data_IF_941477860056
#
_entry.id   IF_941477860056
#
_cell.length_a   1.000
_cell.length_b   1.000
_cell.length_c   1.000
_cell.angle_alpha   90.00
_cell.angle_beta   90.00
_cell.angle_gamma   90.00
#
_symmetry.space_group_name_H-M   'P 1'
#
loop_
_entity.id
_entity.type
_entity.pdbx_description
1 polymer ?
#
# COMPACT_ATOMS: atom_id res chain seq x y z
N UNK A 1 10.85 -15.78 -0.90
CA UNK A 1 11.52 -14.20 -1.26
C UNK A 1 11.73 -13.44 0.26
N UNK A 2 11.15 -13.38 1.49
CA UNK A 2 10.85 -12.62 2.57
C UNK A 2 12.20 -13.24 3.33
N UNK A 3 12.35 -14.82 3.25
CA UNK A 3 13.65 -15.25 4.04
C UNK A 3 15.00 -15.12 2.88
N UNK A 4 15.31 -14.88 1.61
CA UNK A 4 16.01 -13.91 1.09
C UNK A 4 16.73 -13.25 1.85
N UNK A 5 15.67 -12.05 1.19
CA UNK A 5 16.27 -10.21 1.73
C UNK A 5 16.21 -10.60 3.69
N UNK A 6 15.90 -11.10 4.01
CA UNK A 6 16.28 -11.10 5.63
C UNK A 6 18.10 -11.58 5.39
N UNK A 7 18.29 -12.74 4.94
CA UNK A 7 19.85 -13.08 4.54
C UNK A 7 20.21 -12.36 4.49
N UNK A 8 20.18 -12.00 3.02
CA UNK A 8 20.86 -10.86 2.32
C UNK A 8 21.10 -9.25 2.93
N UNK A 9 20.34 -9.03 4.17
CA UNK A 9 20.42 -7.68 5.09
C UNK A 9 21.53 -7.90 5.86
N UNK A 10 21.37 -9.13 6.65
CA UNK A 10 22.32 -9.64 7.80
C UNK A 10 23.90 -9.53 7.13
N UNK A 11 23.30 -10.50 6.05
CA UNK A 11 25.00 -10.40 5.27
C UNK A 11 26.10 -9.04 4.73
N UNK A 12 24.81 -8.34 4.15
CA UNK A 12 25.49 -7.20 4.30
C UNK A 12 25.84 -5.78 5.08
N UNK A 13 24.91 -5.79 6.38
CA UNK A 13 25.76 -5.97 7.25
C UNK A 13 26.82 -5.91 8.27
N UNK A 14 26.94 -7.32 8.06
CA UNK A 14 28.41 -8.06 8.32
C UNK A 14 29.15 -7.24 7.67
N UNK A 15 29.42 -7.80 6.35
CA UNK A 15 29.96 -6.66 5.55
C UNK A 15 30.52 -5.26 5.55
N UNK A 16 29.45 -4.98 6.48
CA UNK A 16 29.72 -3.51 6.40
C UNK A 16 28.94 -2.38 5.44
N UNK A 17 28.75 -3.34 4.50
CA UNK A 17 28.19 -2.74 3.51
C UNK A 17 27.30 -1.20 3.18
N UNK A 18 27.07 -0.25 2.63
CA UNK A 18 26.62 0.46 2.44
C UNK A 18 25.27 0.57 1.47
N UNK A 19 24.96 -0.64 1.04
CA UNK A 19 23.94 -1.13 0.02
C UNK A 19 22.78 -1.76 0.99
N UNK A 20 21.72 -1.00 1.17
CA UNK A 20 20.44 -1.23 1.63
C UNK A 20 19.48 -1.96 0.91
N UNK A 21 18.51 -2.88 1.36
CA UNK A 21 17.56 -3.73 0.47
C UNK A 21 16.31 -2.74 1.20
N UNK A 22 15.60 -2.98 0.86
CA UNK A 22 14.08 -2.39 0.74
C UNK A 22 12.69 -3.41 -0.19
N UNK A 23 11.91 -3.66 0.46
CA UNK A 23 11.08 -4.79 -0.46
C UNK A 23 9.69 -3.24 -0.46
N UNK A 24 8.88 -3.83 -1.42
CA UNK A 24 7.61 -2.61 -1.93
C UNK A 24 6.74 -3.98 -1.88
N UNK A 25 5.65 -4.27 -1.52
CA UNK A 25 4.84 -4.83 -1.74
C UNK A 25 3.80 -4.15 -2.19
N UNK A 26 3.52 -5.12 -3.67
CA UNK A 26 2.55 -4.33 -4.52
C UNK A 26 0.99 -4.96 -4.93
N UNK A 27 0.36 -3.91 -5.26
CA UNK A 27 -0.77 -4.67 -5.39
C UNK A 27 -1.04 -4.99 -6.60
N UNK A 28 -2.39 -5.68 -6.97
CA UNK A 28 -3.13 -5.82 -8.63
C UNK A 28 -2.55 -4.61 -9.52
N UNK A 29 -1.67 -4.71 -10.57
CA UNK A 29 -1.39 -3.51 -11.25
C UNK A 29 -2.20 -4.01 -12.55
N UNK A 30 -2.44 -2.55 -13.43
CA UNK A 30 -2.95 -2.67 -14.72
C UNK A 30 -1.91 -2.67 -15.46
N UNK A 31 -1.20 -3.75 -15.55
CA UNK A 31 0.28 -3.86 -16.24
C UNK A 31 -0.32 -4.65 -17.70
N UNK A 32 0.39 -4.10 -18.82
CA UNK A 32 0.01 -4.76 -20.32
C UNK A 32 0.07 -6.56 -20.34
N UNK A 33 0.61 -7.24 -19.24
CA UNK A 33 0.96 -8.49 -19.07
C UNK A 33 -0.04 -9.36 -18.98
N UNK A 34 -1.34 -8.95 -18.88
CA UNK A 34 -2.52 -9.82 -19.29
C UNK A 34 -3.41 -9.76 -20.53
N UNK A 35 -2.56 -8.92 -21.46
CA UNK A 35 -2.88 -9.04 -22.88
C UNK A 35 -2.00 -10.30 -23.71
N UNK A 36 -1.00 -10.79 -23.20
CA UNK A 36 0.39 -11.66 -23.68
C UNK A 36 0.68 -12.57 -22.65
N UNK A 37 0.00 -12.90 -21.27
CA UNK A 37 0.71 -13.66 -20.49
C UNK A 37 -0.22 -15.47 -20.91
N UNK A 38 0.74 -16.64 -21.31
CA UNK A 38 -0.30 -17.60 -21.05
C UNK A 38 -1.08 -18.07 -20.07
N UNK A 39 -2.19 -18.36 -20.61
CA UNK A 39 -3.31 -18.94 -19.47
C UNK A 39 -3.92 -20.04 -20.11
N UNK A 40 -4.18 -20.63 -18.87
CA UNK A 40 -5.07 -22.03 -19.66
C UNK A 40 -6.64 -21.74 -18.63
N UNK A 41 -6.92 -20.41 -17.99
CA UNK A 41 -7.97 -20.32 -17.50
C UNK A 41 -8.83 -20.29 -19.07
N UNK A 42 -10.19 -20.57 -18.51
CA UNK A 42 -10.92 -20.64 -19.21
C UNK A 42 -11.69 -19.35 -20.20
N UNK A 43 -11.75 -18.62 -19.06
CA UNK A 43 -11.78 -17.23 -19.66
C UNK A 43 -10.81 -16.43 -19.53
N UNK A 44 -10.85 -14.46 -19.97
CA UNK A 44 -9.72 -14.09 -19.90
C UNK A 44 -9.06 -13.85 -18.81
N UNK A 45 -7.71 -13.98 -18.29
CA UNK A 45 -7.37 -12.86 -17.23
C UNK A 45 -7.39 -12.08 -17.17
N UNK A 46 -7.56 -11.60 -15.69
CA UNK A 46 -7.15 -10.17 -15.30
C UNK A 46 -6.44 -9.90 -14.18
N UNK A 47 -5.92 -8.83 -13.57
CA UNK A 47 -5.40 -8.46 -12.21
C UNK A 47 -6.68 -8.81 -11.35
N UNK A 48 -6.43 -9.23 -10.02
CA UNK A 48 -7.41 -9.68 -9.25
C UNK A 48 -7.65 -8.22 -8.35
N UNK A 49 -8.70 -7.49 -8.05
CA UNK A 49 -9.43 -6.46 -7.75
C UNK A 49 -9.18 -6.17 -6.65
N UNK A 50 -8.71 -4.81 -6.27
CA UNK A 50 -8.37 -4.00 -6.56
C UNK A 50 -7.38 -3.37 -7.43
N UNK A 51 -7.48 -3.09 -8.55
CA UNK A 51 -6.26 -2.59 -9.74
C UNK A 51 -6.12 -1.34 -9.21
N UNK A 52 -4.54 -1.29 -9.74
CA UNK A 52 -4.14 -0.03 -9.48
C UNK A 52 -3.42 0.44 -10.60
N UNK A 53 -3.10 1.71 -10.84
CA UNK A 53 -2.55 2.74 -12.34
C UNK A 53 -1.02 2.11 -11.64
N UNK A 54 0.35 1.58 -13.02
CA UNK A 54 1.35 1.37 -12.92
C UNK A 54 2.15 2.41 -12.24
N UNK A 55 1.82 3.67 -12.36
CA UNK A 55 2.56 4.55 -11.95
C UNK A 55 2.04 4.92 -10.15
N UNK A 56 1.34 4.30 -9.53
CA UNK A 56 1.49 4.12 -7.99
C UNK A 56 2.50 3.32 -8.03
N UNK A 57 2.69 2.40 -8.45
CA UNK A 57 3.98 1.29 -8.11
C UNK A 57 5.20 2.37 -8.26
N UNK A 58 5.20 2.71 -9.21
CA UNK A 58 6.62 3.56 -9.53
C UNK A 58 6.53 4.87 -8.43
N UNK A 59 5.38 5.35 -8.14
CA UNK A 59 6.11 6.20 -7.02
C UNK A 59 6.66 5.31 -5.71
N UNK A 60 5.75 4.19 -5.62
CA UNK A 60 6.15 3.82 -4.37
C UNK A 60 7.90 2.98 -3.95
N UNK A 61 7.82 2.35 -5.54
CA UNK A 61 9.53 2.12 -5.41
C UNK A 61 10.40 3.46 -5.69
N UNK A 62 9.93 4.40 -5.87
CA UNK A 62 11.22 5.87 -6.52
C UNK A 62 10.99 6.27 -4.61
N UNK A 63 10.26 6.09 -3.85
CA UNK A 63 9.98 6.86 -2.41
C UNK A 63 10.95 6.04 -1.69
N UNK A 64 10.67 4.51 -1.43
CA UNK A 64 11.34 3.48 -1.01
C UNK A 64 12.84 3.58 -1.38
N UNK A 65 13.06 4.22 -2.08
CA UNK A 65 14.79 4.18 -3.45
C UNK A 65 15.63 5.09 -2.18
N UNK A 66 14.73 6.25 -1.83
CA UNK A 66 14.97 7.53 -1.31
C UNK A 66 14.91 7.07 -0.04
N UNK A 67 14.39 5.84 0.69
CA UNK A 67 13.90 6.75 1.93
C UNK A 67 13.92 4.84 2.29
N UNK A 68 15.10 4.11 2.73
CA UNK A 68 15.87 2.74 2.50
C UNK A 68 15.92 2.34 3.99
N UNK A 69 15.56 2.88 5.11
CA UNK A 69 15.55 2.77 6.73
C UNK A 69 14.45 1.97 7.30
N UNK A 70 13.21 2.24 6.32
CA UNK A 70 11.68 0.55 5.96
C UNK A 70 12.23 -0.09 5.61
N UNK A 71 12.15 -1.03 6.11
CA UNK A 71 12.24 -2.65 6.02
C UNK A 71 11.26 -2.79 4.68
N UNK A 72 10.14 -2.24 4.79
CA UNK A 72 9.08 -2.64 4.15
C UNK A 72 7.88 -1.89 3.96
N UNK A 73 7.65 -1.44 2.13
CA UNK A 73 6.79 -0.52 2.17
C UNK A 73 4.88 -1.37 1.58
N UNK A 74 4.21 -1.15 1.90
CA UNK A 74 3.08 -1.50 1.47
C UNK A 74 1.95 -0.73 0.34
N UNK A 75 1.74 -1.21 -0.35
CA UNK A 75 0.90 -0.41 -1.74
C UNK A 75 -0.47 -1.08 -1.54
N UNK A 76 -1.46 0.00 -1.89
CA UNK A 76 -2.90 -0.67 -1.73
C UNK A 76 -3.49 -1.41 -0.13
N UNK A 77 -4.48 -0.85 0.16
CA UNK A 77 -5.03 -1.67 1.79
C UNK A 77 -5.64 -2.68 1.14
N UNK A 78 -5.62 -3.79 -0.11
CA UNK A 78 -5.78 -5.01 -0.08
C UNK A 78 -4.63 -5.68 -0.35
N UNK A 79 -3.27 -5.40 -0.40
CA UNK A 79 -2.09 -5.68 -0.01
C UNK A 79 -1.70 -5.92 1.66
N UNK A 80 -2.07 -4.62 2.48
CA UNK A 80 -2.28 -4.53 3.68
C UNK A 80 -3.16 -5.87 4.53
N UNK A 81 -4.07 -6.34 3.64
CA UNK A 81 -5.34 -7.27 4.48
C UNK A 81 -4.63 -8.24 4.23
N UNK A 82 -4.06 -8.56 3.09
CA UNK A 82 -3.77 -10.02 2.23
C UNK A 82 -2.25 -10.59 3.52
N UNK A 83 -1.13 -9.21 3.25
CA UNK A 83 -0.04 -9.87 4.22
C UNK A 83 -0.44 -10.20 5.98
N UNK A 84 -1.73 -9.44 5.92
CA UNK A 84 -1.42 -9.32 7.90
C UNK A 84 -2.88 -10.62 8.08
N UNK A 85 -3.53 -10.70 7.09
CA UNK A 85 -4.82 -11.76 7.07
C UNK A 85 -3.62 -12.88 7.22
N UNK A 86 -2.80 -12.82 6.39
CA UNK A 86 -2.10 -14.26 6.39
C UNK A 86 -0.97 -14.79 7.20
N UNK A 87 -0.59 -13.35 8.01
CA UNK A 87 -0.18 -13.35 9.39
C UNK A 87 -0.34 -14.07 10.56
N UNK A 88 -2.22 -13.66 10.58
CA UNK A 88 -3.08 -13.73 11.74
C UNK A 88 -3.56 -15.42 11.86
N UNK A 89 -4.03 -15.34 10.41
CA UNK A 89 -4.87 -16.28 10.36
C UNK A 89 -5.07 -17.08 8.98
N UNK A 90 -3.70 -17.77 8.36
CA UNK A 90 -3.79 -18.14 7.32
C UNK A 90 -4.52 -19.24 6.69
N UNK A 91 -5.05 -19.93 7.47
CA UNK A 91 -6.05 -20.81 7.00
C UNK A 91 -6.98 -20.51 6.38
N UNK A 92 -7.81 -19.19 7.27
CA UNK A 92 -8.83 -18.53 6.72
C UNK A 92 -8.63 -17.87 5.13
N UNK A 93 -7.49 -17.34 4.94
CA UNK A 93 -6.88 -17.02 4.15
C UNK A 93 -7.19 -18.03 2.79
N UNK A 94 -6.07 -19.28 3.10
CA UNK A 94 -6.31 -20.53 1.86
C UNK A 94 -7.50 -21.14 1.81
N UNK A 95 -8.52 -20.65 2.60
CA UNK A 95 -10.17 -21.30 2.01
C UNK A 95 -10.79 -20.05 1.45
N UNK A 96 -10.78 -18.79 1.89
CA UNK A 96 -10.84 -18.03 0.55
C UNK A 96 -10.32 -17.87 -0.72
N UNK A 97 -8.98 -18.05 -0.58
CA UNK A 97 -8.43 -18.35 -2.12
C UNK A 97 -8.76 -19.34 -2.61
N UNK A 98 -8.89 -20.19 -2.21
CA UNK A 98 -9.44 -21.92 -2.49
C UNK A 98 -10.86 -21.40 -3.38
N UNK A 99 -11.90 -20.95 -2.90
CA UNK A 99 -13.23 -20.19 -3.04
C UNK A 99 -13.41 -19.50 -4.23
N UNK A 100 -12.49 -18.69 -4.13
CA UNK A 100 -12.73 -17.33 -4.86
C UNK A 100 -11.06 -16.64 -5.67
N UNK A 101 -10.31 -17.24 -5.43
CA UNK A 101 -8.83 -16.81 -5.93
C UNK A 101 -9.26 -16.97 -7.44
N UNK A 102 -9.36 -18.45 -7.78
CA UNK A 102 -9.89 -18.96 -9.39
C UNK A 102 -10.60 -18.00 -10.10
N UNK A 103 -11.84 -17.60 -9.76
CA UNK A 103 -12.64 -16.73 -10.05
C UNK A 103 -12.23 -15.36 -10.26
N UNK A 104 -11.67 -14.80 -9.45
CA UNK A 104 -11.21 -13.41 -9.14
C UNK A 104 -10.28 -13.13 -10.26
N UNK A 105 -9.40 -13.95 -10.79
CA UNK A 105 -8.12 -14.01 -11.94
C UNK A 105 -9.12 -13.80 -13.32
N UNK A 106 -9.99 -13.64 -13.42
CA UNK A 106 -10.72 -14.06 -14.55
C UNK A 106 -11.75 -12.83 -14.87
N UNK A 107 -12.25 -12.44 -16.12
CA UNK A 107 -13.41 -11.28 -16.38
C UNK A 107 -13.93 -11.88 -17.50
N UNK A 108 -14.95 -11.49 -17.84
CA UNK A 108 -15.87 -11.64 -18.83
C UNK A 108 -15.64 -12.21 -20.56
N UNK A 109 -15.90 -13.12 -21.02
CA UNK A 109 -15.42 -13.74 -22.72
C UNK A 109 -14.48 -14.60 -22.53
N UNK A 110 -14.65 -15.44 -23.59
CA UNK A 110 -13.55 -16.60 -23.28
C UNK A 110 -12.32 -16.33 -23.85
N UNK A 111 -11.47 -16.85 -23.41
CA UNK A 111 -9.88 -16.76 -23.40
C UNK A 111 -9.64 -17.18 -25.11
N UNK A 112 -8.67 -16.78 -25.66
CA UNK A 112 -8.57 -17.38 -26.96
C UNK A 112 -7.26 -18.05 -27.09
N UNK A 113 -7.14 -19.81 -27.05
CA UNK A 113 -6.18 -20.17 -26.70
C UNK A 113 -5.14 -19.92 -28.05
N UNK A 114 -5.41 -19.36 -29.06
CA UNK A 114 -4.62 -18.88 -29.91
C UNK A 114 -3.54 -17.62 -29.73
N UNK A 115 -4.30 -17.03 -28.79
CA UNK A 115 -3.70 -15.55 -28.74
C UNK A 115 -1.82 -15.54 -28.36
N UNK A 116 -1.48 -14.99 -29.24
CA UNK A 116 -0.04 -14.06 -28.92
C UNK A 116 0.57 -14.54 -27.32
N UNK A 117 1.79 -15.07 -27.07
CA UNK A 117 1.92 -15.00 -25.81
C UNK A 117 3.59 -14.92 -25.46
N UNK A 118 4.10 -14.53 -24.02
CA UNK A 118 5.33 -14.51 -24.48
C UNK A 118 6.28 -15.13 -23.76
N UNK A 119 5.43 -16.62 -23.85
CA UNK A 119 5.83 -17.85 -23.11
C UNK A 119 7.43 -18.51 -23.40
N UNK A 120 7.25 -18.28 -24.47
CA UNK A 120 9.14 -19.15 -25.10
C UNK A 120 9.43 -18.13 -26.32
N UNK A 121 9.05 -17.09 -26.19
CA UNK A 121 9.32 -16.05 -27.23
C UNK A 121 9.02 -14.47 -26.88
N UNK A 122 9.79 -13.47 -26.53
CA UNK A 122 9.44 -11.97 -26.42
C UNK A 122 8.22 -11.65 -27.31
N UNK A 123 7.24 -10.89 -27.58
CA UNK A 123 6.47 -10.43 -28.21
C UNK A 123 7.37 -9.15 -28.86
N UNK A 124 7.27 -8.85 -30.01
CA UNK A 124 7.47 -8.01 -30.65
C UNK A 124 7.00 -6.12 -30.74
N UNK A 125 7.49 -5.21 -30.60
CA UNK A 125 6.77 -4.07 -30.19
C UNK A 125 6.97 -2.99 -28.77
N UNK A 126 6.66 -2.32 -29.07
CA UNK A 126 6.47 -1.46 -27.62
C UNK A 126 5.32 -1.40 -27.11
N UNK A 127 5.01 -2.32 -25.81
CA UNK A 127 3.60 -2.85 -25.44
C UNK A 127 3.37 -1.34 -24.05
N UNK A 128 4.19 -0.29 -24.14
CA UNK A 128 3.33 0.59 -23.05
C UNK A 128 3.84 0.31 -21.59
N UNK A 129 2.82 1.09 -20.39
CA UNK A 129 3.01 0.50 -18.93
C UNK A 129 1.97 0.20 -18.61
N UNK A 130 0.65 0.60 -19.37
CA UNK A 130 -0.84 0.65 -19.43
C UNK A 130 -1.42 -0.71 -19.88
N UNK A 131 -2.39 -1.50 -19.02
CA UNK A 131 -2.84 -2.93 -19.57
C UNK A 131 -4.41 -1.98 -19.97
N UNK A 132 -5.40 -2.77 -20.16
CA UNK A 132 -6.62 -3.18 -21.02
C UNK A 132 -7.51 -2.25 -19.64
N UNK A 133 -6.94 -2.20 -18.31
CA UNK A 133 -8.13 -2.25 -16.90
C UNK A 133 -7.76 -0.91 -16.62
N UNK A 134 -7.79 0.38 -17.68
CA UNK A 134 -7.37 1.53 -17.06
C UNK A 134 -9.20 2.49 -16.36
N UNK A 135 -10.23 2.14 -16.86
CA UNK A 135 -11.45 2.49 -16.45
C UNK A 135 -11.56 1.67 -14.91
N UNK A 136 -10.82 0.81 -14.64
CA UNK A 136 -10.89 -0.53 -13.54
C UNK A 136 -10.02 0.64 -12.10
N UNK A 137 -8.65 0.66 -12.83
CA UNK A 137 -7.61 1.03 -12.24
C UNK A 137 -7.98 2.51 -11.17
N UNK A 138 -7.26 2.72 -10.13
CA UNK A 138 -7.03 3.50 -9.05
C UNK A 138 -5.90 4.10 -9.52
N UNK A 139 -5.81 5.50 -9.49
CA UNK A 139 -4.33 6.34 -10.13
C UNK A 139 -3.85 7.08 -8.66
N UNK A 140 -4.27 6.16 -7.40
CA UNK A 140 -3.94 6.70 -6.08
C UNK A 140 -3.52 5.34 -5.04
N UNK A 141 -3.01 5.67 -4.23
CA UNK A 141 -3.13 4.77 -2.73
C UNK A 141 -3.50 5.45 -1.36
N UNK A 142 -3.95 5.17 -0.69
CA UNK A 142 -4.42 6.18 0.25
C UNK A 142 -3.18 5.37 1.55
N UNK A 143 -2.55 4.82 1.43
CA UNK A 143 -1.83 3.88 2.39
C UNK A 143 -0.09 4.36 2.07
N UNK A 144 -0.09 4.67 0.71
CA UNK A 144 1.19 5.13 -0.07
C UNK A 144 1.09 6.43 0.15
N UNK A 145 0.24 7.51 0.24
CA UNK A 145 -0.19 8.88 0.72
C UNK A 145 0.35 8.68 2.23
N UNK A 146 -0.05 8.18 2.75
CA UNK A 146 0.22 8.01 4.13
C UNK A 146 1.40 7.84 4.79
N UNK A 147 2.05 7.05 4.47
CA UNK A 147 3.22 6.64 4.46
C UNK A 147 4.44 7.53 3.82
N UNK A 148 4.09 8.17 2.95
CA UNK A 148 4.90 9.30 2.12
C UNK A 148 4.77 10.66 2.95
N UNK A 149 3.56 10.66 3.69
CA UNK A 149 3.21 12.02 4.69
C UNK A 149 3.62 11.84 6.30
N UNK A 150 3.83 10.54 6.36
CA UNK A 150 3.63 10.18 8.14
C UNK A 150 4.33 11.28 8.76
N UNK A 151 5.38 11.73 8.74
CA UNK A 151 6.10 12.97 9.85
C UNK A 151 5.00 14.10 9.19
N UNK A 152 4.81 14.40 8.60
CA UNK A 152 3.43 15.15 8.60
C UNK A 152 2.20 15.05 9.22
N UNK A 153 1.71 13.88 8.83
CA UNK A 153 0.58 13.27 9.92
C UNK A 153 0.77 13.42 11.73
N UNK A 154 2.44 12.84 11.83
CA UNK A 154 2.32 12.66 13.24
C UNK A 154 2.73 14.13 14.21
N UNK A 155 3.40 14.90 12.81
CA UNK A 155 3.57 16.39 13.39
C UNK A 155 1.99 17.20 13.98
N UNK A 156 1.40 17.10 12.65
CA UNK A 156 -0.16 17.84 13.09
C UNK A 156 -1.34 16.66 14.36
N UNK A 157 -0.97 15.40 14.49
CA UNK A 157 -1.55 15.04 15.42
C UNK A 157 -0.79 15.23 16.78
N UNK A 158 0.37 15.73 16.95
CA UNK A 158 1.30 15.84 18.24
C UNK A 158 0.69 17.53 17.94
N UNK A 159 0.11 18.38 17.40
CA UNK A 159 -0.34 19.46 17.68
C UNK A 159 -1.34 20.03 18.34
N UNK A 160 -2.50 18.82 17.77
CA UNK A 160 -3.62 18.75 17.85
C UNK A 160 -3.98 18.26 19.41
N UNK A 161 -3.15 17.34 19.86
CA UNK A 161 -2.96 16.93 20.82
C UNK A 161 -2.86 17.85 21.59
N UNK A 162 -2.03 18.71 21.64
CA UNK A 162 -0.90 19.92 22.29
C UNK A 162 -2.23 20.74 22.63
N UNK A 163 -2.89 21.18 21.75
CA UNK A 163 -4.00 22.16 21.64
C UNK A 163 -4.89 21.53 22.84
N UNK A 164 -5.22 20.37 22.58
CA UNK A 164 -6.48 19.74 23.41
C UNK A 164 -6.36 19.66 24.87
N UNK A 165 -5.13 19.41 25.22
CA UNK A 165 -4.22 19.75 26.39
C UNK A 165 -4.27 21.00 27.02
N UNK A 166 -4.12 21.97 26.24
CA UNK A 166 -3.47 23.47 26.57
C UNK A 166 -4.87 24.10 26.78
N UNK A 167 -5.96 23.79 25.98
CA UNK A 167 -6.98 24.68 26.05
C UNK A 167 -7.97 24.86 26.89
N UNK A 168 -8.32 23.73 28.11
CA UNK A 168 -8.77 23.59 29.43
C UNK A 168 -8.19 24.46 30.52
N UNK A 169 -6.62 24.49 30.09
CA UNK A 169 -6.10 25.26 31.27
C UNK A 169 -5.96 27.08 30.89
N UNK A 170 -6.40 26.97 29.65
CA UNK A 170 -6.68 28.56 29.29
C UNK A 170 -7.72 28.94 29.25
N UNK A 171 -8.73 28.31 29.33
CA UNK A 171 -10.17 28.52 29.99
C UNK A 171 -10.55 28.33 31.23
N UNK A 172 -9.50 28.10 32.13
CA UNK A 172 -9.95 28.81 33.25
C UNK A 172 -10.45 30.16 33.93
N UNK A 173 -11.59 30.29 34.09
CA UNK A 173 -12.44 31.39 34.39
C UNK A 173 -11.29 32.21 35.37
N UNK A 174 -11.02 33.27 35.40
CA UNK A 174 -10.22 34.28 36.18
C UNK A 174 -11.38 34.49 37.35
N UNK A 175 -11.22 33.42 38.97
CA UNK A 175 -12.18 33.55 39.40
C UNK A 175 -12.53 35.39 39.79
N UNK A 176 -13.37 35.81 39.45
CA UNK A 176 -14.33 37.47 40.07
C UNK A 176 -13.99 37.54 41.31
N UNK A 177 -13.03 38.22 42.04
CA UNK A 177 -12.53 38.75 42.70
C UNK A 177 -13.20 40.36 43.17
N UNK A 178 -14.33 40.01 42.68
CA UNK A 178 -15.41 41.09 42.85
C UNK A 178 -16.49 40.66 44.12
N UNK A 179 -16.88 39.90 44.36
CA UNK A 179 -17.16 39.53 45.47
C UNK A 179 -16.64 39.95 47.16
N UNK A 180 -15.71 39.95 46.95
CA UNK A 180 -14.64 40.21 48.09
C UNK A 180 -14.76 41.91 48.73
N UNK A 181 -15.00 42.52 47.37
CA UNK A 181 -14.71 43.58 47.82
C UNK A 181 -16.29 44.64 48.44
N UNK A 182 -17.62 43.87 47.88
CA UNK A 182 -18.77 44.56 48.12
C UNK A 182 -19.40 44.01 49.83
N UNK A 183 -18.09 43.02 50.56
CA UNK A 183 -18.75 42.75 51.75
C UNK A 183 -17.83 43.35 52.81
N UNK A 184 -17.37 44.29 52.44
CA UNK A 184 -16.13 45.09 53.75
C UNK A 184 -16.86 46.44 53.64
N UNK A 185 -18.10 47.09 52.98
CA UNK A 185 -18.69 48.52 53.06
C UNK A 185 -19.83 48.26 53.60
N UNK A 186 -20.30 47.00 54.56
CA UNK A 186 -21.71 47.22 55.12
C UNK A 186 -21.58 46.93 57.03
#
# INVERSE_FOLDING_TARGET
MLGFFASLRTELMHDKSNVQTVMVQMPALNTPQFGWVKSRLPRKSQPVPPIFQPEVAARAIYYAAHHPQRREYYVGWSTVKAIVGNKLVPSLGDRYLARKGYDAQQHDGPEDPNRPNNLWEPLPGDHGAHGTFDELAQSSSVELWTATHAKWLALGAGLITLCAFAAPRLARPVKKSWQESQQRVA
#
